data_IF_217693999119
#
_entry.id   IF_217693999119
#
_cell.length_a   1.000
_cell.length_b   1.000
_cell.length_c   1.000
_cell.angle_alpha   90.00
_cell.angle_beta   90.00
_cell.angle_gamma   90.00
#
_symmetry.space_group_name_H-M   'P 1'
#
loop_
_entity.id
_entity.type
_entity.pdbx_description
1 polymer ?
#
# COMPACT_ATOMS: atom_id res chain seq x y z
N UNK A 1 -2.59 -22.41 -26.97
CA UNK A 1 -3.81 -21.88 -26.63
C UNK A 1 -3.18 -21.07 -25.31
N UNK A 2 -3.23 -19.58 -25.70
CA UNK A 2 -2.74 -18.63 -24.72
C UNK A 2 -3.90 -18.33 -23.64
N UNK A 3 -2.86 -18.81 -22.50
CA UNK A 3 -4.03 -18.49 -21.12
C UNK A 3 -4.50 -16.99 -21.14
N UNK A 4 -5.53 -16.65 -20.92
CA UNK A 4 -6.09 -15.94 -20.52
C UNK A 4 -6.19 -15.45 -19.16
N UNK A 5 -4.26 -14.50 -19.17
CA UNK A 5 -4.18 -13.75 -18.45
C UNK A 5 -5.11 -12.53 -17.63
N UNK A 6 -5.71 -12.67 -16.43
CA UNK A 6 -6.85 -12.35 -15.84
C UNK A 6 -6.06 -10.82 -15.78
N UNK A 7 -7.03 -9.75 -16.82
CA UNK A 7 -6.74 -8.23 -16.78
C UNK A 7 -6.69 -7.63 -15.62
N UNK A 8 -7.92 -8.19 -14.65
CA UNK A 8 -8.46 -7.68 -13.68
C UNK A 8 -8.06 -8.12 -12.25
N UNK A 9 -7.16 -7.25 -11.79
CA UNK A 9 -6.39 -7.83 -10.39
C UNK A 9 -6.80 -7.04 -9.19
N UNK A 10 -7.10 -7.92 -8.07
CA UNK A 10 -7.65 -7.22 -7.10
C UNK A 10 -6.58 -6.81 -5.91
N UNK A 11 -6.90 -5.37 -5.57
CA UNK A 11 -5.92 -4.41 -4.96
C UNK A 11 -5.94 -5.07 -3.22
N UNK A 12 -7.38 -5.31 -2.71
CA UNK A 12 -7.62 -5.83 -1.52
C UNK A 12 -8.59 -7.55 -1.87
N UNK A 13 -7.56 -8.28 -0.65
CA UNK A 13 -8.10 -10.09 -1.25
C UNK A 13 -9.54 -9.46 -0.94
N UNK A 14 -10.30 -10.26 -2.02
CA UNK A 14 -11.51 -10.18 -2.02
C UNK A 14 -12.32 -10.81 -0.88
N UNK A 15 -11.84 -11.71 -0.02
CA UNK A 15 -12.30 -12.25 1.46
C UNK A 15 -12.44 -11.07 2.70
N UNK A 16 -11.56 -9.85 2.35
CA UNK A 16 -11.60 -8.46 3.37
C UNK A 16 -12.94 -7.83 2.86
N UNK A 17 -12.77 -7.59 1.62
CA UNK A 17 -14.16 -6.74 1.06
C UNK A 17 -15.62 -7.85 1.08
N UNK A 18 -15.64 -8.90 1.53
CA UNK A 18 -16.90 -8.97 2.07
C UNK A 18 -17.22 -9.27 3.04
N UNK A 19 -16.08 -8.81 4.39
CA UNK A 19 -16.14 -8.82 5.61
C UNK A 19 -16.93 -7.33 5.33
N UNK A 20 -17.41 -6.21 4.88
CA UNK A 20 -17.99 -4.69 4.61
C UNK A 20 -18.62 -5.26 3.26
N UNK A 21 -19.18 -6.41 2.60
CA UNK A 21 -20.14 -6.48 2.55
C UNK A 21 -21.29 -6.03 2.32
N UNK A 22 -22.76 -5.74 1.84
CA UNK A 22 -24.30 -6.01 2.08
C UNK A 22 -24.47 -6.74 1.16
N UNK A 23 -25.04 -7.92 1.24
CA UNK A 23 -25.72 -8.55 -0.05
C UNK A 23 -24.68 -8.53 -1.19
N UNK A 24 -23.70 -9.34 -1.09
CA UNK A 24 -22.72 -9.08 -1.81
C UNK A 24 -21.96 -8.12 -2.18
N UNK A 25 -22.45 -6.91 -2.06
CA UNK A 25 -22.34 -5.55 -2.37
C UNK A 25 -21.19 -4.70 -1.49
N UNK A 26 -19.81 -4.05 -1.81
CA UNK A 26 -19.62 -3.12 -0.83
C UNK A 26 -20.46 -1.77 -0.89
N UNK A 27 -20.38 -0.99 0.08
CA UNK A 27 -20.98 0.28 -0.20
C UNK A 27 -20.01 1.50 -0.45
N UNK A 28 -19.39 2.06 -1.34
CA UNK A 28 -18.98 2.79 -1.22
C UNK A 28 -19.46 4.34 -1.79
N UNK A 29 -18.46 5.62 -1.41
CA UNK A 29 -18.63 6.91 -1.19
C UNK A 29 -18.16 7.61 -2.18
N UNK A 30 -18.91 8.44 -3.18
CA UNK A 30 -17.90 9.30 -4.07
C UNK A 30 -17.78 10.62 -3.31
N UNK A 31 -16.42 11.28 -3.80
CA UNK A 31 -16.72 12.73 -3.30
C UNK A 31 -17.31 13.66 -2.87
N UNK A 32 -18.30 13.99 -4.09
CA UNK A 32 -19.67 14.47 -3.93
C UNK A 32 -20.67 13.66 -2.46
N UNK A 33 -20.21 13.18 -1.85
CA UNK A 33 -20.94 12.14 -0.77
C UNK A 33 -21.60 11.27 -1.46
N UNK A 34 -22.06 11.07 -2.50
CA UNK A 34 -23.61 9.91 -2.86
C UNK A 34 -22.54 8.46 -2.66
N UNK A 35 -23.57 7.91 -2.20
CA UNK A 35 -23.06 6.38 -1.72
C UNK A 35 -23.49 5.65 -3.51
N UNK A 36 -22.57 4.73 -3.35
CA UNK A 36 -23.00 3.58 -4.55
C UNK A 36 -22.67 1.77 -4.39
N UNK A 37 -22.95 1.33 -5.05
CA UNK A 37 -22.43 -0.11 -4.22
C UNK A 37 -22.06 -0.97 -5.59
N UNK A 38 -20.82 -1.53 -5.43
CA UNK A 38 -20.10 -2.08 -6.06
C UNK A 38 -19.97 -3.87 -5.51
N UNK A 39 -20.50 -4.33 -6.67
CA UNK A 39 -20.34 -6.48 -6.32
C UNK A 39 -18.82 -6.37 -5.73
N UNK A 40 -18.91 -7.12 -4.67
CA UNK A 40 -17.54 -7.98 -4.26
C UNK A 40 -16.56 -8.32 -5.45
N UNK A 41 -16.73 -8.70 -6.45
CA UNK A 41 -16.18 -9.35 -7.72
C UNK A 41 -15.64 -7.97 -8.61
N UNK A 42 -16.13 -6.65 -8.31
CA UNK A 42 -15.53 -5.73 -9.28
C UNK A 42 -14.54 -4.64 -7.98
N UNK A 43 -14.56 -4.70 -7.02
CA UNK A 43 -14.49 -3.70 -6.00
C UNK A 43 -12.88 -3.93 -5.42
N UNK A 44 -12.47 -2.52 -5.69
CA UNK A 44 -10.98 -2.46 -5.31
C UNK A 44 -10.32 -3.90 -6.66
N UNK A 45 -10.55 -3.42 -7.99
CA UNK A 45 -10.20 -4.20 -8.62
C UNK A 45 -9.24 -3.13 -9.47
N UNK A 46 -7.75 -3.23 -10.22
CA UNK A 46 -7.13 -2.66 -11.37
C UNK A 46 -6.81 -3.26 -12.61
N UNK A 47 -6.70 -2.71 -13.40
CA UNK A 47 -6.30 -3.39 -14.62
C UNK A 47 -4.81 -3.56 -14.57
N UNK A 48 -4.40 -4.60 -15.57
CA UNK A 48 -3.00 -4.67 -15.48
C UNK A 48 -1.71 -4.77 -13.92
N UNK A 49 -2.68 -4.24 -13.03
CA UNK A 49 -1.70 -4.15 -11.66
C UNK A 49 -0.42 -5.19 -11.44
N UNK A 50 -0.52 -6.08 -11.17
CA UNK A 50 0.30 -7.09 -11.35
C UNK A 50 0.75 -7.99 -12.51
N UNK A 51 0.49 -7.50 -13.65
CA UNK A 51 0.94 -8.08 -14.95
C UNK A 51 2.16 -7.45 -15.27
N UNK A 52 3.61 -8.88 -15.31
CA UNK A 52 4.58 -8.29 -16.02
C UNK A 52 4.81 -9.06 -17.08
N UNK A 53 4.99 -7.74 -18.30
CA UNK A 53 4.97 -8.54 -19.87
C UNK A 53 6.50 -9.19 -20.15
N UNK A 54 6.31 -10.09 -20.36
CA UNK A 54 7.43 -11.29 -21.09
C UNK A 54 7.88 -11.08 -21.82
N UNK A 55 9.23 -11.01 -22.28
CA UNK A 55 10.01 -10.43 -23.52
C UNK A 55 9.58 -11.56 -24.69
N UNK A 56 8.87 -12.24 -24.80
CA UNK A 56 7.67 -12.74 -25.65
C UNK A 56 6.19 -12.01 -26.21
N UNK A 57 6.14 -10.86 -25.36
CA UNK A 57 4.97 -10.29 -25.04
C UNK A 57 3.87 -11.40 -24.10
N UNK A 58 3.92 -12.35 -24.05
CA UNK A 58 2.77 -12.86 -22.65
C UNK A 58 3.08 -12.35 -21.30
N UNK A 59 2.06 -12.61 -20.71
CA UNK A 59 1.40 -11.86 -19.56
C UNK A 59 1.35 -12.67 -18.28
N UNK A 60 2.24 -12.60 -16.94
CA UNK A 60 2.52 -13.20 -15.92
C UNK A 60 1.27 -13.16 -14.93
N UNK A 61 0.79 -14.02 -14.25
CA UNK A 61 0.16 -13.70 -12.84
C UNK A 61 0.69 -14.72 -11.51
N UNK A 62 1.97 -14.48 -11.85
CA UNK A 62 2.67 -15.63 -10.64
C UNK A 62 2.09 -14.68 -9.30
N UNK A 63 2.89 -13.33 -9.79
CA UNK A 63 2.50 -12.70 -7.93
C UNK A 63 1.13 -13.01 -7.54
N UNK A 64 0.08 -12.77 -8.15
CA UNK A 64 -1.14 -13.16 -7.74
C UNK A 64 -1.55 -14.86 -6.76
N UNK A 65 -1.11 -15.64 -7.57
CA UNK A 65 -0.91 -16.72 -7.28
C UNK A 65 -0.16 -17.07 -6.17
N UNK A 66 0.80 -16.45 -5.96
CA UNK A 66 1.62 -16.76 -4.84
C UNK A 66 1.20 -15.70 -3.69
N UNK A 67 0.82 -14.66 -3.81
CA UNK A 67 -0.06 -14.11 -2.72
C UNK A 67 -1.02 -14.79 -2.38
N UNK A 68 -1.99 -15.21 -2.97
CA UNK A 68 -3.25 -15.95 -2.63
C UNK A 68 -3.28 -16.99 -1.85
N UNK A 69 -1.74 -18.02 -2.19
CA UNK A 69 -1.48 -19.23 -1.38
C UNK A 69 -0.94 -18.85 -0.14
N UNK A 70 0.41 -17.58 -0.42
CA UNK A 70 0.96 -17.72 0.39
C UNK A 70 1.08 -16.56 1.51
N UNK A 71 0.24 -15.36 1.15
CA UNK A 71 -0.08 -14.15 2.02
C UNK A 71 -1.40 -14.24 2.39
N UNK A 72 -1.99 -14.19 1.36
CA UNK A 72 -3.89 -13.78 2.01
C UNK A 72 -4.76 -14.97 2.26
N UNK A 73 -4.46 -16.24 1.90
CA UNK A 73 -5.25 -17.31 2.32
C UNK A 73 -5.18 -17.54 3.87
N UNK A 74 -3.44 -17.83 4.06
CA UNK A 74 -3.17 -18.30 5.19
C UNK A 74 -3.38 -17.26 6.09
N UNK A 75 -3.55 -15.50 6.12
CA UNK A 75 -3.76 -14.61 7.07
C UNK A 75 -5.36 -14.64 6.89
N UNK A 76 -6.15 -15.32 6.37
CA UNK A 76 -7.89 -15.04 6.21
C UNK A 76 -8.15 -15.48 7.87
N UNK A 77 -7.87 -16.62 8.40
CA UNK A 77 -8.08 -17.02 9.92
C UNK A 77 -7.70 -15.99 11.10
N UNK A 78 -6.43 -15.24 10.91
CA UNK A 78 -5.86 -14.05 11.79
C UNK A 78 -6.82 -12.97 11.72
N UNK A 79 -7.05 -12.44 10.64
CA UNK A 79 -8.02 -11.42 10.25
C UNK A 79 -9.82 -11.48 11.22
N UNK A 80 -10.13 -12.86 10.90
CA UNK A 80 -11.64 -13.03 11.30
C UNK A 80 -11.59 -13.06 12.59
N UNK A 81 -10.60 -13.41 13.37
CA UNK A 81 -10.03 -13.32 14.86
C UNK A 81 -10.07 -12.06 15.29
N UNK A 82 -9.56 -11.42 14.71
CA UNK A 82 -9.16 -9.50 15.21
C UNK A 82 -10.33 -9.29 14.79
N UNK A 83 -11.17 -9.24 13.73
CA UNK A 83 -12.38 -8.81 13.53
C UNK A 83 -13.92 -9.19 14.82
N UNK A 84 -13.37 -10.25 15.29
CA UNK A 84 -14.11 -11.24 16.29
C UNK A 84 -13.75 -10.43 17.56
N UNK A 85 -13.02 -9.42 17.20
CA UNK A 85 -12.76 -9.02 19.07
C UNK A 85 -11.37 -9.44 19.47
N UNK A 86 -10.87 -10.36 18.69
CA UNK A 86 -9.53 -11.23 19.33
C UNK A 86 -8.63 -10.65 19.97
N UNK A 87 -7.71 -10.17 20.21
CA UNK A 87 -6.78 -9.02 20.49
C UNK A 87 -5.92 -8.90 22.16
N UNK A 88 -4.69 -9.79 22.35
CA UNK A 88 -3.60 -9.88 21.15
C UNK A 88 -4.01 -11.24 20.32
N UNK A 89 -3.54 -11.30 19.52
CA UNK A 89 -3.41 -12.80 19.16
C UNK A 89 -1.95 -13.75 19.11
N UNK A 90 -2.17 -14.78 18.71
CA UNK A 90 -1.38 -15.26 19.25
C UNK A 90 -0.13 -15.41 18.26
N UNK A 91 1.37 -15.93 18.74
CA UNK A 91 2.42 -15.65 18.04
C UNK A 91 2.11 -15.77 16.26
N UNK A 92 1.39 -17.40 16.07
CA UNK A 92 1.28 -17.29 14.77
C UNK A 92 0.65 -16.80 14.20
N UNK A 93 -0.37 -16.31 14.39
CA UNK A 93 -1.64 -15.06 13.60
C UNK A 93 -0.96 -14.24 13.58
N UNK A 94 -0.27 -13.58 14.68
CA UNK A 94 0.37 -12.10 14.74
C UNK A 94 1.44 -12.03 13.59
N UNK A 95 2.58 -13.37 13.39
CA UNK A 95 3.34 -13.53 12.38
C UNK A 95 2.57 -13.52 11.10
N UNK A 96 1.80 -14.10 11.05
CA UNK A 96 1.00 -13.87 9.69
C UNK A 96 0.41 -12.70 9.54
N UNK A 97 -0.43 -11.93 10.37
CA UNK A 97 -0.92 -10.76 10.17
C UNK A 97 -0.31 -9.25 9.92
N UNK A 98 1.17 -9.48 10.27
CA UNK A 98 2.32 -8.79 10.33
C UNK A 98 3.18 -8.82 8.63
N UNK A 99 3.06 -10.39 8.37
CA UNK A 99 3.01 -10.34 7.04
C UNK A 99 2.42 -9.64 5.92
N UNK A 100 0.61 -9.94 5.67
CA UNK A 100 -0.13 -9.41 5.58
C UNK A 100 0.03 -7.79 5.33
N UNK A 101 0.03 -7.09 6.06
CA UNK A 101 0.35 -6.15 5.81
C UNK A 101 1.55 -5.29 5.63
N UNK A 102 2.25 -6.05 5.59
CA UNK A 102 3.68 -5.65 5.10
C UNK A 102 3.21 -5.81 3.32
N UNK A 103 2.41 -6.85 3.24
CA UNK A 103 2.16 -7.21 1.57
C UNK A 103 1.40 -5.67 0.78
N UNK A 104 0.07 -5.46 2.10
CA UNK A 104 -0.77 -4.30 1.39
C UNK A 104 0.33 -3.35 1.50
N UNK A 105 1.27 -2.86 2.01
CA UNK A 105 1.64 -1.45 1.88
C UNK A 105 2.64 -1.32 0.93
N UNK A 106 3.31 -2.96 0.37
CA UNK A 106 4.21 -3.00 -0.96
C UNK A 106 3.06 -2.87 -2.12
N UNK A 107 1.93 -3.52 -2.20
CA UNK A 107 0.59 -3.88 -2.94
C UNK A 107 0.30 -2.09 -3.30
N UNK A 108 0.49 -1.26 -2.16
CA UNK A 108 -0.23 0.22 -2.94
C UNK A 108 0.18 0.66 -4.53
N UNK A 109 -0.66 1.41 -4.83
CA UNK A 109 0.18 2.02 -6.20
C UNK A 109 1.02 3.67 -5.75
N UNK A 110 0.80 3.91 -4.46
CA UNK A 110 2.08 4.61 -4.10
C UNK A 110 3.09 4.80 -3.81
N UNK A 111 3.30 3.40 -3.10
CA UNK A 111 4.36 2.35 -3.27
C UNK A 111 4.66 1.91 -4.46
N UNK A 112 4.27 1.38 -5.58
CA UNK A 112 4.27 1.22 -6.95
C UNK A 112 5.38 2.53 -7.41
N UNK A 113 4.46 3.53 -7.50
CA UNK A 113 4.70 4.75 -7.95
C UNK A 113 6.05 5.35 -7.67
N UNK A 114 6.33 4.82 -6.28
CA UNK A 114 7.33 5.60 -5.39
C UNK A 114 8.83 4.92 -6.08
N UNK A 115 8.85 3.49 -5.71
CA UNK A 115 9.65 2.62 -7.01
C UNK A 115 10.01 2.67 -7.84
N UNK A 116 8.98 3.06 -8.83
CA UNK A 116 8.85 3.62 -10.10
C UNK A 116 9.93 4.73 -10.27
N UNK A 117 9.43 5.11 -9.86
CA UNK A 117 10.10 7.30 -9.35
C UNK A 117 11.48 7.07 -9.33
N UNK A 118 11.79 5.75 -8.49
CA UNK A 118 13.03 5.88 -7.87
C UNK A 118 13.86 5.33 -8.44
N UNK A 119 13.58 4.45 -9.20
CA UNK A 119 13.94 3.06 -10.44
C UNK A 119 14.02 4.50 -11.78
N UNK A 120 13.09 5.19 -12.13
CA UNK A 120 13.43 6.53 -13.21
C UNK A 120 14.56 7.18 -13.19
N UNK A 121 14.65 8.09 -11.56
CA UNK A 121 15.62 9.08 -11.49
C UNK A 121 17.14 8.47 -10.56
N UNK A 122 16.78 7.73 -10.40
CA UNK A 122 18.35 7.31 -9.44
C UNK A 122 18.94 6.28 -11.07
N UNK A 123 18.25 5.48 -11.56
CA UNK A 123 18.62 4.32 -12.87
C UNK A 123 20.20 5.15 -13.41
N UNK A 124 20.15 6.28 -14.31
CA UNK A 124 20.83 7.41 -15.05
C UNK A 124 22.15 7.36 -13.96
N UNK A 125 22.35 7.59 -12.36
CA UNK A 125 23.02 8.01 -11.93
C UNK A 125 23.71 6.22 -11.77
N UNK A 126 23.31 5.41 -11.45
CA UNK A 126 23.81 4.09 -11.70
C UNK A 126 24.16 3.60 -12.58
N UNK A 127 23.80 3.81 -13.22
CA UNK A 127 24.50 2.96 -15.16
C UNK A 127 25.19 3.89 -15.39
N UNK A 128 25.78 5.69 -14.94
CA UNK A 128 26.88 6.28 -15.15
C UNK A 128 28.22 5.85 -14.63
N UNK A 129 27.33 5.83 -13.17
CA UNK A 129 28.83 4.72 -12.06
C UNK A 129 29.33 3.42 -12.81
N UNK A 130 28.07 2.76 -13.38
CA UNK A 130 28.84 1.59 -13.83
C UNK A 130 30.04 1.70 -15.43
N UNK A 131 29.35 2.69 -16.06
CA UNK A 131 29.87 3.05 -17.26
C UNK A 131 31.54 3.69 -16.82
N UNK A 132 31.82 4.39 -16.23
CA UNK A 132 32.96 4.74 -15.15
C UNK A 132 34.09 3.63 -14.95
N UNK A 133 33.35 2.96 -14.36
CA UNK A 133 34.17 1.59 -13.97
C UNK A 133 34.38 0.79 -15.12
N UNK A 134 33.92 0.83 -16.39
CA UNK A 134 33.58 0.12 -17.33
C UNK A 134 35.09 0.59 -18.24
N UNK A 135 34.89 2.09 -18.40
CA UNK A 135 36.01 2.61 -19.12
C UNK A 135 37.45 2.61 -18.15
N UNK A 136 37.32 2.92 -16.90
CA UNK A 136 38.86 2.49 -16.01
C UNK A 136 38.90 1.16 -16.07
N UNK A 137 38.54 0.15 -16.21
CA UNK A 137 38.83 -1.06 -16.78
C UNK A 137 39.14 -1.57 -17.92
N UNK A 138 38.40 -0.81 -18.78
CA UNK A 138 38.85 -1.17 -20.11
C UNK A 138 40.23 0.11 -20.75
N UNK A 139 40.47 0.82 -20.19
CA UNK A 139 42.05 1.71 -19.84
C UNK A 139 42.85 1.08 -19.15
N UNK A 140 42.58 0.06 -18.32
CA UNK A 140 43.60 -0.59 -17.83
C UNK A 140 44.57 0.48 -16.57
N UNK A 141 43.51 1.69 -16.36
CA UNK A 141 43.89 2.64 -15.54
C UNK A 141 42.90 3.54 -14.97
N UNK A 142 42.76 3.98 -13.95
CA UNK A 142 41.53 5.19 -12.95
C UNK A 142 41.77 6.30 -14.10
N UNK A 143 41.05 6.85 -13.92
CA UNK A 143 40.39 8.15 -14.67
C UNK A 143 40.63 9.33 -14.11
N UNK A 144 41.15 10.55 -14.45
CA UNK A 144 41.25 11.49 -13.88
C UNK A 144 39.64 11.88 -13.47
N UNK A 145 40.03 12.94 -12.64
CA UNK A 145 38.57 13.62 -12.07
C UNK A 145 37.84 14.03 -13.09
N UNK A 146 38.45 15.41 -14.37
CA UNK A 146 37.94 15.55 -15.24
C UNK A 146 37.15 14.65 -16.15
N UNK A 147 38.21 13.62 -16.88
CA UNK A 147 37.69 12.21 -17.77
C UNK A 147 36.09 11.76 -16.67
N UNK A 148 36.29 11.62 -15.62
CA UNK A 148 35.55 10.60 -14.67
C UNK A 148 33.97 12.00 -14.68
N UNK A 149 33.78 12.97 -14.42
CA UNK A 149 32.85 14.00 -14.70
C UNK A 149 32.40 13.40 -15.97
N UNK A 150 33.03 13.82 -17.53
CA UNK A 150 32.49 13.56 -18.64
C UNK A 150 32.32 12.34 -18.89
N UNK A 151 32.74 10.97 -18.44
CA UNK A 151 32.10 9.97 -18.93
C UNK A 151 31.02 9.77 -17.78
N UNK A 152 30.66 10.29 -16.76
CA UNK A 152 29.74 10.13 -16.05
C UNK A 152 28.58 11.13 -16.46
N UNK A 153 28.52 12.63 -17.07
CA UNK A 153 27.94 12.88 -17.34
C UNK A 153 26.93 12.35 -18.85
N UNK A 154 27.82 12.45 -19.84
CA UNK A 154 27.45 11.75 -21.19
C UNK A 154 26.45 10.49 -20.87
N UNK A 155 27.25 9.60 -19.83
CA UNK A 155 26.59 8.23 -19.45
C UNK A 155 24.97 8.29 -19.07
N UNK A 156 24.94 9.44 -18.39
CA UNK A 156 23.76 10.00 -17.45
C UNK A 156 23.11 10.18 -18.43
N UNK A 157 23.15 11.47 -19.44
CA UNK A 157 22.30 11.75 -20.80
C UNK A 157 22.12 10.60 -21.94
N UNK A 158 22.95 9.31 -22.20
CA UNK A 158 22.62 8.66 -22.76
C UNK A 158 22.41 7.35 -21.57
N UNK A 159 21.85 7.38 -20.93
CA UNK A 159 21.30 6.33 -20.17
C UNK A 159 19.59 5.67 -20.92
N UNK A 160 20.13 4.09 -21.00
CA UNK A 160 18.52 3.83 -21.66
C UNK A 160 17.21 4.02 -20.65
N UNK A 161 16.17 3.90 -21.55
CA UNK A 161 15.01 3.80 -20.50
C UNK A 161 14.80 2.70 -19.88
N UNK A 162 14.95 2.84 -18.06
CA UNK A 162 14.67 1.94 -17.48
C UNK A 162 14.02 0.27 -17.96
N UNK A 163 12.74 0.96 -18.76
CA UNK A 163 12.20 -0.49 -18.92
C UNK A 163 12.63 -0.96 -19.69
N UNK A 164 13.57 -0.73 -20.80
CA UNK A 164 14.62 -1.56 -22.26
C UNK A 164 15.36 -2.33 -21.60
N UNK A 165 15.97 -2.09 -20.24
CA UNK A 165 17.05 -2.98 -19.39
C UNK A 165 16.46 -3.72 -18.20
N UNK A 166 14.89 -3.47 -18.02
CA UNK A 166 14.32 -4.13 -16.20
C UNK A 166 14.08 -5.83 -17.19
N UNK A 167 14.60 -6.47 -16.27
CA UNK A 167 14.08 -7.71 -16.62
C UNK A 167 12.52 -7.68 -16.27
N UNK A 168 11.64 -8.48 -16.46
CA UNK A 168 10.38 -8.49 -15.71
C UNK A 168 10.11 -9.06 -14.28
N UNK A 169 11.31 -9.39 -14.05
CA UNK A 169 11.31 -9.99 -12.72
C UNK A 169 11.86 -9.13 -11.54
N UNK A 170 12.05 -8.16 -12.36
CA UNK A 170 12.87 -6.70 -11.35
C UNK A 170 11.78 -6.27 -10.35
N UNK A 171 10.31 -6.35 -10.74
CA UNK A 171 8.97 -5.45 -10.18
C UNK A 171 9.08 -6.70 -9.40
N UNK A 172 8.96 -8.08 -9.40
CA UNK A 172 8.33 -9.07 -8.21
C UNK A 172 9.77 -8.46 -7.34
N UNK A 173 11.38 -8.65 -7.89
CA UNK A 173 12.54 -8.69 -6.74
C UNK A 173 12.19 -7.51 -5.92
N UNK A 174 11.42 -6.21 -6.38
CA UNK A 174 11.73 -5.19 -5.63
C UNK A 174 10.68 -4.96 -4.84
N UNK A 175 9.50 -5.51 -4.98
CA UNK A 175 8.43 -5.63 -4.59
C UNK A 175 8.87 -7.00 -2.99
N UNK A 176 9.88 -8.05 -3.44
CA UNK A 176 9.97 -8.79 -2.27
C UNK A 176 10.96 -7.98 -1.20
N UNK A 177 12.04 -7.44 -1.75
CA UNK A 177 12.74 -6.57 -1.27
C UNK A 177 12.43 -5.48 -0.33
N UNK A 178 11.14 -4.96 -0.71
CA UNK A 178 10.11 -4.20 -0.01
C UNK A 178 9.48 -4.91 0.84
N UNK A 179 8.67 -5.54 0.71
CA UNK A 179 8.04 -6.33 1.82
C UNK A 179 8.95 -6.33 3.32
N UNK A 180 10.29 -7.00 2.94
CA UNK A 180 11.54 -7.74 3.84
C UNK A 180 11.60 -6.23 4.78
N UNK A 181 11.86 -5.21 3.94
CA UNK A 181 12.30 -3.72 4.40
C UNK A 181 10.76 -3.50 5.66
N UNK A 182 9.78 -3.46 4.63
CA UNK A 182 8.48 -3.10 5.28
C UNK A 182 8.42 -4.02 7.15
N UNK A 183 8.48 -5.27 6.40
CA UNK A 183 7.67 -6.12 7.33
C UNK A 183 9.08 -5.46 8.66
N UNK A 184 10.58 -5.74 8.55
CA UNK A 184 11.18 -5.49 9.62
C UNK A 184 11.19 -4.06 10.13
N UNK A 185 10.64 -3.44 9.46
CA UNK A 185 9.84 -2.18 9.91
C UNK A 185 9.09 -2.00 11.06
N UNK A 186 7.91 -2.64 10.77
CA UNK A 186 6.70 -3.32 11.58
C UNK A 186 7.17 -4.21 12.53
N UNK A 187 7.99 -4.90 12.47
CA UNK A 187 8.45 -6.02 13.88
C UNK A 187 9.38 -5.63 14.55
N UNK A 188 10.40 -3.85 14.36
CA UNK A 188 11.17 -3.12 14.68
C UNK A 188 10.57 -3.18 16.23
N UNK A 189 11.69 -3.75 17.29
CA UNK A 189 11.87 -3.28 18.62
C UNK A 189 10.98 -1.74 18.80
N UNK A 190 10.22 -1.88 20.19
CA UNK A 190 9.62 -0.30 20.52
C UNK A 190 8.41 -0.61 19.87
N UNK A 191 7.97 -0.93 18.71
CA UNK A 191 6.63 -0.72 17.85
C UNK A 191 5.79 -1.83 17.94
N UNK A 192 4.71 -1.43 18.23
CA UNK A 192 3.24 -2.50 18.53
C UNK A 192 2.48 -2.17 17.89
N UNK A 193 1.85 -3.10 16.65
CA UNK A 193 0.42 -3.07 16.06
C UNK A 193 -0.41 -2.86 17.07
N UNK A 194 -1.78 -2.17 16.89
CA UNK A 194 -2.87 -1.63 17.74
C UNK A 194 -3.68 -1.43 16.81
N UNK A 195 -4.80 -2.64 17.49
CA UNK A 195 -6.14 -2.55 16.96
C UNK A 195 -7.46 -1.71 17.40
N UNK A 196 -7.26 -0.71 15.57
CA UNK A 196 -8.25 0.09 16.19
C UNK A 196 -10.07 -0.39 16.05
N UNK A 197 -10.29 -0.10 16.85
CA UNK A 197 -11.98 -0.39 16.72
C UNK A 197 -13.05 0.91 16.22
N UNK A 198 -13.46 1.23 14.95
CA UNK A 198 -14.62 2.04 14.92
C UNK A 198 -15.77 1.63 14.93
N UNK A 199 -16.79 2.67 15.48
CA UNK A 199 -18.13 2.16 15.66
C UNK A 199 -19.09 1.69 14.27
N UNK A 200 -18.59 2.68 13.32
CA UNK A 200 -19.25 2.32 11.97
C UNK A 200 -18.29 1.47 11.47
N UNK A 201 -18.37 0.51 10.48
CA UNK A 201 -17.96 -0.43 9.27
C UNK A 201 -17.45 0.65 8.27
N UNK A 202 -16.39 1.36 8.68
CA UNK A 202 -16.01 2.19 7.51
C UNK A 202 -14.50 2.14 7.09
N UNK A 203 -14.16 1.09 5.81
CA UNK A 203 -13.07 1.43 5.74
C UNK A 203 -12.66 2.33 4.46
N UNK A 204 -11.26 3.41 4.79
CA UNK A 204 -11.04 4.18 4.30
C UNK A 204 -9.43 3.31 3.57
N UNK A 205 -9.53 3.58 2.10
CA UNK A 205 -8.38 3.39 1.30
C UNK A 205 -7.94 4.79 0.48
N UNK A 206 -6.49 4.69 0.74
CA UNK A 206 -5.72 5.76 0.14
C UNK A 206 -5.18 5.30 -0.99
N UNK A 207 -6.68 5.39 -2.14
CA UNK A 207 -5.60 5.18 -3.41
C UNK A 207 -5.46 6.67 -4.56
N UNK A 208 -4.39 6.10 -5.09
CA UNK A 208 -3.85 7.98 -5.20
C UNK A 208 -4.63 8.84 -5.85
N UNK A 209 -4.43 9.79 -5.42
CA UNK A 209 -5.68 11.25 -5.49
C UNK A 209 -6.55 10.97 -4.69
N UNK A 210 -7.48 12.06 -4.33
CA UNK A 210 -8.81 11.84 -3.57
C UNK A 210 -8.72 11.74 -2.51
N UNK A 211 -7.94 13.73 -1.71
CA UNK A 211 -8.16 13.61 -0.25
C UNK A 211 -9.12 13.65 0.06
N UNK A 212 -9.49 12.57 1.17
CA UNK A 212 -10.27 12.35 2.31
C UNK A 212 -10.68 13.51 3.43
N UNK A 213 -11.07 15.10 3.29
CA UNK A 213 -11.67 15.05 4.29
C UNK A 213 -12.83 14.56 5.21
N UNK A 214 -11.80 13.95 6.38
CA UNK A 214 -13.10 13.18 7.59
C UNK A 214 -13.82 14.41 8.06
N UNK A 215 -14.85 14.55 8.45
CA UNK A 215 -15.62 15.26 9.37
C UNK A 215 -15.29 14.95 10.28
N UNK A 216 -14.54 15.49 11.09
CA UNK A 216 -14.44 15.82 12.47
C UNK A 216 -15.86 16.38 13.44
N UNK A 217 -16.59 15.07 13.81
CA UNK A 217 -17.22 15.69 14.86
C UNK A 217 -16.84 16.38 16.13
N UNK A 218 -17.35 17.54 16.48
CA UNK A 218 -17.16 18.07 17.46
C UNK A 218 -17.82 17.06 18.62
N UNK A 219 -17.25 16.74 19.31
CA UNK A 219 -17.76 16.61 21.10
C UNK A 219 -16.79 15.94 21.86
N UNK A 220 -15.69 16.61 22.15
CA UNK A 220 -15.51 16.06 23.48
C UNK A 220 -14.78 17.57 24.68
N UNK A 221 -15.88 17.96 24.90
CA UNK A 221 -15.66 19.71 25.87
C UNK A 221 -15.08 18.62 26.96
N UNK A 222 -13.28 18.87 27.08
CA UNK A 222 -12.88 18.67 28.50
C UNK A 222 -12.96 20.42 30.09
N UNK A 223 -12.83 19.81 30.72
CA UNK A 223 -13.44 20.88 31.92
C UNK A 223 -12.71 21.99 32.06
N UNK A 224 -13.48 23.00 31.86
CA UNK A 224 -12.94 24.62 32.49
C UNK A 224 -13.01 24.29 33.96
N UNK A 225 -11.60 24.21 34.52
CA UNK A 225 -11.67 25.14 36.11
C UNK A 225 -11.43 26.45 35.94
N UNK A 226 -13.13 26.89 36.37
CA UNK A 226 -12.65 28.18 37.65
C UNK A 226 -14.41 28.49 38.36
N UNK A 227 -14.06 29.17 39.42
CA UNK A 227 -15.09 29.10 40.18
C UNK A 227 -16.35 30.23 40.39
N UNK A 228 -17.30 30.29 40.29
CA UNK A 228 -18.46 31.61 40.89
C UNK A 228 -19.59 31.10 41.26
N UNK A 229 -19.78 31.16 42.48
CA UNK A 229 -20.96 31.31 43.29
C UNK A 229 -22.75 31.05 42.34
N UNK A 230 -23.25 30.63 43.30
CA UNK A 230 -24.89 30.48 43.54
C UNK A 230 -25.68 32.12 43.49
N UNK A 231 -26.81 31.42 43.05
CA UNK A 231 -28.40 31.64 43.28
C UNK A 231 -29.06 31.61 42.86
N UNK A 232 -29.94 31.30 43.22
CA UNK A 232 -31.77 31.12 42.98
C UNK A 232 -32.16 31.35 41.76
N UNK A 233 -32.95 30.40 41.28
CA UNK A 233 -34.48 30.67 41.22
C UNK A 233 -34.73 30.59 40.08
N UNK A 234 -35.78 30.31 38.94
CA UNK A 234 -37.17 29.58 39.50
C UNK A 234 -37.76 28.55 38.10
N UNK A 235 -38.80 27.97 38.66
CA UNK A 235 -39.60 27.36 38.00
C UNK A 235 -40.11 27.69 36.71
N UNK A 236 -40.54 26.89 36.08
CA UNK A 236 -42.12 26.70 35.51
C UNK A 236 -42.28 25.28 34.67
N UNK A 237 -43.57 24.53 34.62
CA UNK A 237 -44.34 23.40 34.06
C UNK A 237 -44.43 24.38 32.40
N UNK A 238 -44.82 23.36 32.02
CA UNK A 238 -45.89 22.65 31.34
C UNK A 238 -45.42 21.93 29.89
N UNK A 239 -46.09 20.53 30.30
CA UNK A 239 -46.79 19.77 29.02
C UNK A 239 -47.54 20.31 28.16
N UNK A 240 -47.55 20.29 26.37
CA UNK A 240 -49.24 19.63 26.10
C UNK A 240 -48.53 19.21 24.69
N UNK A 241 -49.30 18.09 24.62
CA UNK A 241 -49.04 17.54 23.60
C UNK A 241 -48.23 16.90 22.69
#
# INVERSE_FOLDING_TARGET
MGANTAKEHHLVPQYWLRAFAEDGHVLGRWRGGAEHRTPVRHAAVARHFNTDPLAEGERRVALETYLDRHVDGPCAPALRALREGQWPLDGAQYAVALDALAWQVVRTQAFRSFDEQVGRHLFPVLWAQEAVGYCEERLDRPLSEAERLEVFWTAVRMAPDPSLIADPRSALRAMIRAFERTRDLLAAPGRRLVLLRSADRCWSWPTAGWPCAARTAPSVSLPHCCPRRSRSSLRCHRRVC
#
